data_IF_197524118865
#
_entry.id   IF_197524118865
#
_cell.length_a   1.000
_cell.length_b   1.000
_cell.length_c   1.000
_cell.angle_alpha   90.00
_cell.angle_beta   90.00
_cell.angle_gamma   90.00
#
_symmetry.space_group_name_H-M   'P 1'
#
loop_
_entity.id
_entity.type
_entity.pdbx_description
1 polymer ?
#
# COMPACT_ATOMS: atom_id res chain seq x y z
N UNK A 1 -7.64 17.03 28.61
CA UNK A 1 -8.72 16.03 27.85
C UNK A 1 -7.52 15.34 27.28
N UNK A 2 -7.74 13.98 26.57
CA UNK A 2 -7.18 13.67 26.06
C UNK A 2 -7.26 13.65 24.72
N UNK A 3 -6.44 13.52 23.83
CA UNK A 3 -6.48 13.78 22.69
C UNK A 3 -7.43 11.90 22.21
N UNK A 4 -8.03 12.23 21.20
CA UNK A 4 -8.79 10.96 20.43
C UNK A 4 -7.68 10.57 19.74
N UNK A 5 -7.83 9.12 19.47
CA UNK A 5 -6.36 8.32 18.92
C UNK A 5 -6.81 8.27 17.64
N UNK A 6 -6.04 8.74 16.90
CA UNK A 6 -6.04 9.04 14.96
C UNK A 6 -5.64 7.58 14.33
N UNK A 7 -6.35 7.54 13.30
CA UNK A 7 -5.66 6.07 13.10
C UNK A 7 -6.10 6.04 11.23
N UNK A 8 -4.63 5.96 10.79
CA UNK A 8 -3.97 5.50 9.73
C UNK A 8 -4.67 4.47 8.98
N UNK A 9 -4.88 3.99 7.32
CA UNK A 9 -4.75 2.69 6.65
C UNK A 9 -4.52 3.28 5.56
N UNK A 10 -4.25 2.03 4.55
CA UNK A 10 -4.38 2.26 3.56
C UNK A 10 -5.94 1.14 2.79
N UNK A 11 -6.43 2.25 1.96
CA UNK A 11 -7.34 1.11 1.19
C UNK A 11 -7.07 1.82 -0.36
N UNK A 12 -7.33 0.91 -1.27
CA UNK A 12 -7.50 0.23 -2.83
C UNK A 12 -5.96 0.69 -3.27
N UNK A 13 -5.22 -0.48 -2.78
CA UNK A 13 -3.47 -1.20 -2.74
C UNK A 13 -4.38 -1.49 -4.39
N UNK A 14 -3.25 -0.74 -5.29
CA UNK A 14 -3.31 -1.22 -6.38
C UNK A 14 -1.90 -1.10 -6.78
N UNK A 15 -1.20 -1.89 -7.72
CA UNK A 15 -0.11 -1.98 -8.48
C UNK A 15 0.18 -0.46 -9.67
N UNK A 16 1.24 0.33 -9.72
CA UNK A 16 1.33 0.86 -10.70
C UNK A 16 2.13 0.40 -12.30
N UNK A 17 2.24 -1.11 -11.88
CA UNK A 17 3.03 -1.56 -12.82
C UNK A 17 4.63 -1.56 -13.05
N UNK A 18 5.09 -0.50 -12.65
CA UNK A 18 6.58 0.15 -12.05
C UNK A 18 7.35 -1.10 -10.58
N UNK A 19 8.37 -2.10 -11.23
CA UNK A 19 8.92 -2.96 -10.33
C UNK A 19 10.34 -2.55 -10.19
N UNK A 20 11.21 -2.81 -9.35
CA UNK A 20 12.67 -2.52 -9.14
C UNK A 20 13.20 -3.80 -8.30
N UNK A 21 14.59 -3.78 -8.66
CA UNK A 21 15.26 -4.88 -7.76
C UNK A 21 16.36 -4.12 -6.49
N UNK A 22 16.58 -4.37 -4.91
CA UNK A 22 16.92 -3.82 -4.28
C UNK A 22 18.29 -4.76 -3.49
N UNK A 23 19.06 -4.09 -2.94
CA UNK A 23 20.03 -4.74 -2.58
C UNK A 23 19.16 -5.05 -0.76
N UNK A 24 19.20 -6.14 -0.13
CA UNK A 24 18.61 -6.57 1.38
C UNK A 24 19.71 -5.52 2.28
N UNK A 25 19.78 -4.99 2.98
CA UNK A 25 20.58 -4.19 4.34
C UNK A 25 21.36 -5.36 4.93
N UNK A 26 20.53 -6.72 5.17
CA UNK A 26 21.38 -7.44 6.13
C UNK A 26 21.82 -8.69 5.60
N UNK A 27 21.19 -9.22 4.17
CA UNK A 27 21.95 -10.42 3.60
C UNK A 27 22.51 -10.18 2.87
N UNK A 28 22.84 -8.51 1.89
CA UNK A 28 23.09 -8.03 0.40
C UNK A 28 22.08 -8.92 -0.77
N UNK A 29 21.31 -9.75 -0.37
CA UNK A 29 20.21 -10.59 -1.65
C UNK A 29 19.57 -9.40 -2.07
N UNK A 30 19.24 -9.64 -3.85
CA UNK A 30 17.92 -9.04 -4.34
C UNK A 30 16.73 -8.96 -3.52
N UNK A 31 15.82 -8.09 -3.29
CA UNK A 31 14.83 -8.19 -2.89
C UNK A 31 13.67 -7.51 -3.92
N UNK A 32 13.12 -8.04 -4.60
CA UNK A 32 12.12 -7.36 -5.64
C UNK A 32 10.73 -6.03 -5.13
N UNK A 33 10.94 -4.93 -5.63
CA UNK A 33 10.25 -4.06 -4.94
C UNK A 33 9.20 -3.83 -5.97
N UNK A 34 7.95 -3.71 -5.46
CA UNK A 34 7.08 -3.28 -6.55
C UNK A 34 5.99 -1.71 -5.99
N UNK A 35 5.73 -0.65 -7.28
CA UNK A 35 5.45 0.71 -6.57
C UNK A 35 3.80 0.18 -6.58
N UNK A 36 3.57 0.93 -5.59
CA UNK A 36 1.50 0.44 -5.02
C UNK A 36 1.60 2.10 -5.32
N UNK A 37 0.01 1.89 -5.39
CA UNK A 37 -0.72 3.29 -5.30
C UNK A 37 -2.14 2.68 -4.70
N UNK A 38 -1.87 3.59 -2.88
CA UNK A 38 -3.16 3.51 -2.20
C UNK A 38 -3.73 4.75 -2.13
N UNK A 39 -5.07 4.49 -1.48
CA UNK A 39 -5.75 5.62 -0.68
C UNK A 39 -5.44 6.01 0.82
N UNK A 40 -4.43 7.04 1.20
CA UNK A 40 -4.66 6.62 2.71
C UNK A 40 -5.57 7.65 3.51
N UNK A 41 -6.32 6.65 4.22
CA UNK A 41 -7.46 6.97 4.79
C UNK A 41 -7.06 7.55 6.42
N UNK A 42 -7.63 8.42 6.81
CA UNK A 42 -7.40 9.18 8.26
C UNK A 42 -8.64 9.24 8.80
N UNK A 43 -8.72 8.44 9.82
CA UNK A 43 -9.95 8.45 10.73
C UNK A 43 -9.99 8.88 11.85
N UNK A 44 -10.23 10.17 12.31
CA UNK A 44 -10.39 10.98 13.52
C UNK A 44 -11.90 11.42 14.23
N UNK A 45 -12.02 10.53 15.26
CA UNK A 45 -13.85 10.70 15.73
C UNK A 45 -14.79 10.51 15.00
N UNK A 46 -14.68 8.96 14.22
CA UNK A 46 -15.42 8.42 13.53
C UNK A 46 -15.57 9.16 11.89
N UNK A 47 -14.74 10.47 12.11
CA UNK A 47 -15.24 10.85 10.25
C UNK A 47 -13.75 10.27 9.50
N UNK A 48 -14.09 9.66 8.45
CA UNK A 48 -13.18 9.28 7.29
C UNK A 48 -12.54 10.62 6.45
N UNK A 49 -11.30 10.34 6.39
CA UNK A 49 -11.13 11.50 5.59
C UNK A 49 -10.23 10.68 4.52
N UNK A 50 -10.56 10.57 3.40
CA UNK A 50 -9.90 10.64 2.07
C UNK A 50 -8.93 11.47 1.89
N UNK A 51 -7.82 11.14 2.00
CA UNK A 51 -6.42 11.76 1.45
C UNK A 51 -5.91 11.68 -0.06
N UNK A 52 -5.28 12.23 -0.49
CA UNK A 52 -5.06 12.24 -1.89
C UNK A 52 -4.08 10.81 -2.27
N UNK A 53 -4.48 9.76 -3.28
CA UNK A 53 -3.74 8.99 -3.89
C UNK A 53 -1.95 8.96 -3.48
N UNK A 54 -1.25 8.16 -2.46
CA UNK A 54 0.27 8.36 -2.59
C UNK A 54 0.61 7.00 -3.11
N UNK A 55 1.97 7.03 -3.65
CA UNK A 55 2.86 5.83 -4.28
C UNK A 55 3.76 5.56 -3.41
N UNK A 56 4.16 4.69 -3.21
CA UNK A 56 5.41 4.24 -2.22
C UNK A 56 6.23 3.05 -2.70
N UNK A 57 7.38 2.24 -2.68
CA UNK A 57 7.87 1.26 -2.30
C UNK A 57 7.28 0.42 -1.71
N UNK A 58 7.12 -1.03 -1.79
CA UNK A 58 6.80 -1.87 -0.51
C UNK A 58 7.79 -3.36 -1.27
N UNK A 59 8.92 -3.47 -0.32
CA UNK A 59 9.13 -5.24 -0.72
C UNK A 59 7.96 -6.54 -0.91
N UNK A 60 7.83 -6.81 -1.45
CA UNK A 60 7.32 -7.79 -2.39
C UNK A 60 8.20 -8.97 -2.86
N UNK A 61 7.13 -10.28 -2.28
CA UNK A 61 7.15 -11.43 -3.22
C UNK A 61 6.44 -11.65 -4.55
N UNK A 62 6.66 -12.49 -5.09
CA UNK A 62 6.31 -12.55 -7.12
C UNK A 62 4.90 -12.93 -6.47
N UNK A 63 4.62 -13.52 -5.30
CA UNK A 63 2.99 -13.94 -4.92
C UNK A 63 1.94 -12.60 -4.16
N UNK A 64 2.86 -11.38 -3.29
CA UNK A 64 2.19 -10.83 -3.00
C UNK A 64 2.00 -9.80 -4.37
N UNK A 65 2.99 -9.65 -5.15
CA UNK A 65 2.55 -8.41 -5.89
C UNK A 65 1.35 -9.07 -6.95
N UNK A 66 1.38 -10.32 -7.67
CA UNK A 66 -0.15 -10.64 -7.69
C UNK A 66 -0.97 -10.49 -6.37
N UNK A 67 -1.53 -10.69 -5.81
CA UNK A 67 -2.43 -10.90 -4.75
C UNK A 67 -2.77 -9.49 -5.02
N UNK A 68 -1.95 -8.41 -4.79
CA UNK A 68 -2.36 -7.20 -5.13
C UNK A 68 -2.84 -6.57 -5.95
N UNK A 69 -2.28 -7.30 -7.22
CA UNK A 69 -2.96 -7.39 -8.47
C UNK A 69 -4.53 -7.72 -9.01
N UNK A 70 -4.30 -8.58 -7.73
CA UNK A 70 -5.67 -9.35 -8.01
C UNK A 70 -6.97 -8.91 -7.28
N UNK A 71 -6.73 -8.06 -6.16
CA UNK A 71 -8.03 -7.81 -5.20
C UNK A 71 -7.57 -6.22 -5.73
N UNK A 72 -7.31 -5.84 -6.49
CA UNK A 72 -7.58 -4.24 -7.44
C UNK A 72 -8.42 -4.57 -8.07
N UNK A 73 -8.39 -5.84 -8.73
CA UNK A 73 -9.39 -6.02 -10.15
C UNK A 73 -10.90 -6.19 -9.29
N UNK A 74 -10.63 -6.97 -7.96
CA UNK A 74 -11.76 -7.26 -7.34
C UNK A 74 -12.97 -6.18 -6.85
N UNK A 75 -12.10 -5.29 -6.54
CA UNK A 75 -12.52 -3.60 -5.93
C UNK A 75 -12.98 -3.07 -7.01
N UNK A 76 -13.18 -3.29 -8.29
CA UNK A 76 -13.62 -2.47 -9.62
C UNK A 76 -14.56 -3.33 -9.93
N UNK A 77 -15.83 -3.72 -9.27
CA UNK A 77 -16.71 -4.62 -9.53
C UNK A 77 -17.97 -4.06 -9.09
N UNK A 78 -18.09 -3.46 -7.79
CA UNK A 78 -19.10 -2.70 -7.36
C UNK A 78 -19.46 -1.55 -7.89
#
# INVERSE_FOLDING_TARGET
MPTPPVYHYLKDEKLTGCFRFRSARFTGRPIMQVQIVASRITNERGREKDSNPVTFWRDATLVDALTIQLSAGNNAGE
#
